data_IF_281826211406
#
_entry.id   IF_281826211406
#
_cell.length_a   1.000
_cell.length_b   1.000
_cell.length_c   1.000
_cell.angle_alpha   90.00
_cell.angle_beta   90.00
_cell.angle_gamma   90.00
#
_symmetry.space_group_name_H-M   'P 1'
#
loop_
_entity.id
_entity.type
_entity.pdbx_description
1 polymer ?
#
# COMPACT_ATOMS: atom_id res chain seq x y z
N UNK A 1 0.02 -19.01 9.93
CA UNK A 1 0.11 -18.05 9.93
C UNK A 1 0.04 -17.08 11.00
N UNK A 2 0.69 -16.05 10.97
CA UNK A 2 1.32 -14.93 12.22
C UNK A 2 0.79 -13.78 11.88
N UNK A 3 0.08 -13.27 12.67
CA UNK A 3 -0.07 -12.06 12.24
C UNK A 3 0.53 -10.85 13.22
N UNK A 4 1.24 -9.46 12.66
CA UNK A 4 2.25 -8.85 13.67
C UNK A 4 1.61 -7.48 13.50
N UNK A 5 0.52 -7.16 14.47
CA UNK A 5 0.40 -5.36 14.90
C UNK A 5 1.18 -4.78 15.47
N UNK A 6 1.95 -3.70 14.48
CA UNK A 6 2.07 -2.39 14.99
C UNK A 6 1.78 -1.03 15.70
N UNK A 7 1.65 -1.24 16.51
CA UNK A 7 1.11 0.30 17.39
C UNK A 7 1.92 1.35 17.20
N UNK A 8 1.20 2.22 16.16
CA UNK A 8 2.35 3.36 15.72
C UNK A 8 1.85 4.42 16.81
N UNK A 9 2.15 4.55 18.06
CA UNK A 9 2.06 5.49 19.31
C UNK A 9 0.12 5.16 19.67
N UNK A 10 -0.57 4.62 19.57
CA UNK A 10 -1.64 4.98 19.72
C UNK A 10 -1.84 5.09 21.68
N UNK A 11 -3.01 5.66 21.76
CA UNK A 11 -3.44 6.03 23.09
C UNK A 11 -3.57 4.50 24.17
N UNK A 12 -3.05 4.84 25.70
CA UNK A 12 -2.88 3.46 26.41
C UNK A 12 -4.47 2.98 26.33
N UNK A 13 -5.53 3.57 26.83
CA UNK A 13 -7.05 3.44 26.06
C UNK A 13 -7.48 2.34 24.97
N UNK A 14 -6.75 2.56 23.86
CA UNK A 14 -6.67 2.16 22.68
C UNK A 14 -5.87 0.59 22.83
N UNK A 15 -4.71 0.78 23.62
CA UNK A 15 -3.89 -0.38 23.56
C UNK A 15 -4.65 -1.28 24.35
N UNK A 16 -4.96 -1.03 25.91
CA UNK A 16 -5.99 -2.15 26.65
C UNK A 16 -7.02 -2.62 25.74
N UNK A 17 -8.25 -2.12 24.79
CA UNK A 17 -9.04 -2.47 24.36
C UNK A 17 -8.04 -3.66 22.83
N UNK A 18 -7.09 -3.44 22.36
CA UNK A 18 -5.99 -4.35 21.66
C UNK A 18 -6.05 -5.42 21.84
N UNK A 19 -5.24 -5.28 23.35
CA UNK A 19 -5.52 -6.85 24.08
C UNK A 19 -6.64 -7.56 24.64
N UNK A 20 -7.63 -6.79 24.80
CA UNK A 20 -8.49 -7.27 25.41
C UNK A 20 -9.43 -8.22 23.88
N UNK A 21 -9.41 -7.43 22.84
CA UNK A 21 -9.53 -8.27 21.32
C UNK A 21 -8.56 -9.40 21.27
N UNK A 22 -7.43 -9.11 21.16
CA UNK A 22 -6.70 -10.17 20.94
C UNK A 22 -6.23 -11.88 21.70
N UNK A 23 -6.88 -11.20 23.23
CA UNK A 23 -7.51 -12.58 24.51
C UNK A 23 -8.29 -13.26 23.51
N UNK A 24 -9.07 -13.37 23.12
CA UNK A 24 -10.06 -13.48 22.79
C UNK A 24 -9.98 -14.22 20.86
N UNK A 25 -8.75 -14.26 20.62
CA UNK A 25 -8.25 -14.36 19.07
C UNK A 25 -7.64 -15.91 19.02
N UNK A 26 -7.91 -16.53 18.11
CA UNK A 26 -7.41 -17.62 18.09
C UNK A 26 -6.36 -17.50 17.24
N UNK A 27 -5.83 -16.79 16.21
CA UNK A 27 -4.42 -16.40 15.27
C UNK A 27 -3.53 -16.01 16.58
N UNK A 28 -2.44 -16.66 15.82
CA UNK A 28 -1.21 -16.45 16.54
C UNK A 28 -0.67 -15.03 16.22
N UNK A 29 -1.17 -13.77 17.44
CA UNK A 29 -0.82 -12.54 17.04
C UNK A 29 0.61 -11.98 17.70
N UNK A 30 1.63 -11.26 17.36
CA UNK A 30 2.35 -10.63 17.87
C UNK A 30 2.39 -8.95 17.83
N UNK A 31 2.47 -8.17 19.24
CA UNK A 31 2.08 -7.00 19.20
C UNK A 31 3.14 -6.06 19.29
N UNK A 32 3.55 -5.18 18.31
CA UNK A 32 5.06 -4.19 18.33
C UNK A 32 4.41 -2.64 19.14
N UNK A 33 4.64 -2.07 20.04
CA UNK A 33 4.14 -0.98 20.57
C UNK A 33 5.66 -0.07 20.12
N UNK A 34 5.49 0.95 19.39
CA UNK A 34 6.42 2.07 18.88
C UNK A 34 5.94 3.47 19.78
N UNK A 35 7.70 4.06 20.30
CA UNK A 35 7.23 4.72 21.43
C UNK A 35 6.65 5.96 20.50
N UNK A 36 7.35 6.20 18.85
CA UNK A 36 6.39 7.40 18.36
C UNK A 36 5.71 6.35 17.00
N UNK A 37 5.10 7.32 16.59
CA UNK A 37 4.19 7.09 15.77
C UNK A 37 5.20 7.15 14.29
N UNK A 38 5.10 5.77 13.78
CA UNK A 38 5.75 5.77 12.70
C UNK A 38 5.06 5.22 11.30
N UNK A 39 3.86 5.66 11.48
CA UNK A 39 2.74 5.77 10.28
C UNK A 39 2.87 4.05 9.85
N UNK A 40 1.92 3.97 8.56
CA UNK A 40 1.85 3.07 8.58
C UNK A 40 2.79 1.97 7.61
N UNK A 41 3.34 3.04 6.73
CA UNK A 41 4.61 1.75 6.19
C UNK A 41 5.97 1.94 6.72
N UNK A 42 6.32 2.90 7.74
CA UNK A 42 7.84 2.84 8.53
C UNK A 42 6.76 1.81 9.96
N UNK A 43 5.77 1.27 10.59
CA UNK A 43 5.16 0.41 10.86
C UNK A 43 5.71 -1.09 10.59
N UNK A 44 5.60 -1.46 9.12
CA UNK A 44 5.64 -2.05 8.43
C UNK A 44 7.30 -2.27 8.54
N UNK A 45 8.08 -1.52 8.12
CA UNK A 45 10.02 -1.39 8.27
C UNK A 45 9.90 -1.63 9.63
N UNK A 46 9.31 -1.48 10.35
CA UNK A 46 10.13 -1.96 11.79
C UNK A 46 9.47 -3.10 12.12
N UNK A 47 8.41 -3.63 11.90
CA UNK A 47 7.92 -5.02 11.69
C UNK A 47 9.03 -6.00 11.74
N UNK A 48 9.56 -5.57 10.32
CA UNK A 48 10.64 -6.81 9.92
C UNK A 48 11.69 -6.40 10.42
N UNK A 49 12.03 -5.16 10.85
CA UNK A 49 13.37 -5.10 12.11
C UNK A 49 12.98 -5.79 12.95
N UNK A 50 12.07 -5.22 13.69
CA UNK A 50 12.31 -5.90 15.26
C UNK A 50 12.02 -7.39 14.99
N UNK A 51 11.84 -8.01 14.08
CA UNK A 51 11.41 -10.08 14.25
C UNK A 51 12.82 -10.30 13.32
N UNK A 52 14.14 -9.13 13.08
CA UNK A 52 14.90 -9.59 12.41
C UNK A 52 14.63 -10.72 11.14
N UNK A 53 13.88 -10.58 10.58
CA UNK A 53 13.63 -11.41 9.17
C UNK A 53 14.47 -11.47 8.31
N UNK A 54 15.23 -13.07 8.29
CA UNK A 54 15.82 -13.30 7.24
C UNK A 54 15.24 -13.99 6.14
N UNK A 55 14.91 -12.97 4.80
CA UNK A 55 14.01 -13.67 4.05
C UNK A 55 14.98 -14.53 3.13
N UNK A 56 16.23 -15.11 3.44
CA UNK A 56 16.58 -16.31 2.52
C UNK A 56 16.25 -17.53 3.72
N UNK A 57 15.88 -17.80 4.64
CA UNK A 57 15.31 -18.56 5.83
C UNK A 57 13.69 -18.22 6.22
N UNK A 58 13.42 -16.94 6.00
CA UNK A 58 12.08 -16.82 6.76
C UNK A 58 10.82 -17.04 5.92
N UNK A 59 10.33 -16.46 6.16
CA UNK A 59 8.61 -16.76 5.77
C UNK A 59 8.97 -16.39 4.48
N UNK A 60 7.96 -17.16 3.43
CA UNK A 60 7.87 -17.31 2.27
C UNK A 60 7.32 -15.76 1.41
N UNK A 61 6.09 -15.55 2.52
CA UNK A 61 5.06 -14.75 2.13
C UNK A 61 5.13 -13.59 3.12
N UNK A 62 4.99 -12.32 3.10
CA UNK A 62 5.24 -10.84 3.55
C UNK A 62 3.57 -10.31 3.13
N UNK A 63 2.54 -10.06 3.78
CA UNK A 63 1.23 -9.05 3.38
C UNK A 63 1.57 -7.65 4.41
N UNK A 64 1.78 -6.74 3.57
CA UNK A 64 1.17 -5.43 3.97
C UNK A 64 0.31 -5.13 3.71
N UNK A 65 -0.68 -4.38 4.94
CA UNK A 65 -2.12 -4.16 4.62
C UNK A 65 -2.43 -3.28 6.01
N UNK A 66 -3.41 -2.44 5.58
CA UNK A 66 -3.96 -1.23 6.48
C UNK A 66 -4.85 -2.59 7.65
N UNK A 67 -5.49 -1.93 8.60
CA UNK A 67 -5.71 -2.32 9.46
C UNK A 67 -7.45 -2.84 9.43
N UNK A 68 -7.74 -1.73 8.08
CA UNK A 68 -9.13 -1.73 7.64
C UNK A 68 -9.97 -2.76 6.58
N UNK A 69 -9.00 -3.72 6.23
CA UNK A 69 -9.10 -4.64 5.26
C UNK A 69 -9.97 -6.27 5.77
N UNK A 70 -10.59 -6.44 5.28
CA UNK A 70 -11.48 -7.82 5.74
C UNK A 70 -11.06 -8.84 4.43
N UNK A 71 -10.27 -10.34 4.97
CA UNK A 71 -10.32 -11.51 4.38
C UNK A 71 -11.77 -12.29 3.71
N UNK A 72 -12.48 -11.55 2.82
CA UNK A 72 -13.36 -12.01 2.53
C UNK A 72 -13.90 -13.24 1.58
N UNK A 73 -12.17 -13.46 1.37
CA UNK A 73 -12.44 -14.73 0.38
C UNK A 73 -11.80 -15.79 0.75
N UNK A 74 -13.16 -16.81 0.74
CA UNK A 74 -12.74 -18.16 1.73
C UNK A 74 -11.07 -18.94 0.28
N UNK A 75 -10.31 -19.42 1.73
CA UNK A 75 -9.18 -20.12 0.90
C UNK A 75 -8.11 -18.89 0.91
N UNK A 76 -8.24 -17.77 0.62
CA UNK A 76 -7.22 -17.05 0.74
C UNK A 76 -5.70 -17.02 0.55
N UNK A 77 -5.47 -17.76 2.10
CA UNK A 77 -3.94 -18.08 2.61
C UNK A 77 -3.75 -19.19 1.47
N UNK A 78 -4.64 -20.56 1.08
CA UNK A 78 -4.26 -21.61 0.91
C UNK A 78 -4.19 -21.12 -0.62
N UNK A 79 -4.60 -20.22 -1.45
CA UNK A 79 -4.59 -19.53 -3.22
C UNK A 79 -3.26 -19.34 -3.17
N UNK A 80 -2.61 -18.53 -2.17
CA UNK A 80 -1.52 -17.81 -1.92
C UNK A 80 -0.67 -18.94 -1.91
N UNK A 81 -0.02 -19.71 -0.86
CA UNK A 81 0.69 -20.42 -0.93
C UNK A 81 0.53 -21.52 -1.74
N UNK A 82 -0.67 -21.80 -3.08
CA UNK A 82 -0.19 -22.53 -3.96
C UNK A 82 0.68 -21.79 -5.37
N UNK A 83 0.95 -20.31 -4.99
CA UNK A 83 1.42 -19.74 -5.66
C UNK A 83 3.00 -19.73 -5.64
N UNK A 84 4.01 -19.72 -6.85
CA UNK A 84 5.38 -19.86 -6.39
C UNK A 84 6.03 -18.42 -6.31
N UNK A 85 6.77 -18.29 -5.28
CA UNK A 85 7.30 -16.87 -5.03
C UNK A 85 8.03 -16.57 -5.84
N UNK A 86 8.38 -17.08 -6.93
CA UNK A 86 10.03 -16.76 -7.39
C UNK A 86 9.21 -16.14 -8.54
N UNK A 87 8.03 -16.49 -9.17
CA UNK A 87 7.58 -15.90 -10.29
C UNK A 87 6.57 -15.09 -10.32
N UNK A 88 5.88 -14.68 -8.68
CA UNK A 88 5.29 -13.97 -8.35
C UNK A 88 5.57 -13.25 -6.85
N UNK A 89 6.86 -11.84 -6.98
CA UNK A 89 7.56 -11.39 -6.06
C UNK A 89 7.04 -10.55 -5.14
N UNK A 90 5.63 -9.94 -6.36
CA UNK A 90 5.14 -8.97 -5.70
C UNK A 90 3.72 -8.74 -6.30
N UNK A 91 2.56 -9.35 -5.17
CA UNK A 91 1.09 -9.33 -5.92
C UNK A 91 0.74 -8.45 -5.25
N UNK A 92 -0.03 -7.98 -6.15
CA UNK A 92 -1.33 -7.06 -5.97
C UNK A 92 -3.04 -7.50 -6.37
N UNK A 93 -3.37 -8.02 -5.34
CA UNK A 93 -4.62 -8.67 -5.28
C UNK A 93 -5.78 -7.80 -5.58
N UNK A 94 -6.89 -7.78 -6.08
CA UNK A 94 -8.06 -7.54 -5.73
C UNK A 94 -8.42 -6.83 -4.77
N UNK A 95 -8.61 -5.66 -5.00
CA UNK A 95 -9.00 -4.73 -3.54
C UNK A 95 -10.36 -4.39 -3.93
N UNK A 96 -11.56 -4.53 -3.66
CA UNK A 96 -12.98 -4.13 -3.44
C UNK A 96 -12.78 -3.13 -2.37
N UNK A 97 -13.35 -2.07 -2.50
CA UNK A 97 -13.37 -0.43 -1.65
C UNK A 97 -14.81 -1.01 -1.46
N UNK A 98 -15.33 -0.75 -0.33
CA UNK A 98 -16.75 -0.99 0.44
C UNK A 98 -17.40 0.75 -0.01
N UNK A 99 -16.25 1.69 -0.07
CA UNK A 99 -16.88 2.96 0.02
C UNK A 99 -17.63 3.13 -1.67
N UNK A 100 -16.75 2.77 -2.48
CA UNK A 100 -16.59 3.43 -4.03
C UNK A 100 -17.25 1.94 -4.80
N UNK A 101 -17.11 1.01 -4.37
CA UNK A 101 -17.54 -0.71 -5.28
C UNK A 101 -16.26 -1.03 -6.38
N UNK A 102 -15.29 0.19 -6.38
CA UNK A 102 -14.15 -0.05 -7.17
C UNK A 102 -13.03 -1.38 -6.87
N UNK A 103 -12.17 -2.20 -7.28
CA UNK A 103 -11.28 -2.58 -7.64
C UNK A 103 -10.23 -0.93 -7.31
N UNK A 104 -9.19 -1.13 -6.26
CA UNK A 104 -8.09 -0.13 -6.09
C UNK A 104 -7.30 -0.56 -6.99
N UNK A 105 -7.15 -2.02 -7.25
CA UNK A 105 -6.08 -2.34 -8.32
C UNK A 105 -6.52 -3.03 -9.42
N UNK A 106 -5.60 -2.56 -10.45
CA UNK A 106 -4.39 -2.08 -10.17
C UNK A 106 -4.02 -0.74 -9.97
N UNK A 107 -3.30 -0.20 -9.26
CA UNK A 107 -2.78 1.21 -8.88
C UNK A 107 -2.38 1.81 -9.92
N UNK A 108 -1.77 1.54 -10.03
CA UNK A 108 -0.82 2.52 -12.06
C UNK A 108 -0.57 1.19 -12.64
N UNK A 109 -1.30 1.46 -13.91
CA UNK A 109 -0.95 -0.19 -14.99
C UNK A 109 1.05 0.53 -15.46
N UNK A 110 1.04 1.71 -15.51
CA UNK A 110 2.35 2.49 -16.25
C UNK A 110 2.71 3.39 -15.41
N UNK A 111 4.01 3.55 -15.53
CA UNK A 111 5.23 5.05 -14.96
C UNK A 111 4.40 5.97 -15.34
N UNK A 112 4.70 7.40 -13.76
CA UNK A 112 4.05 8.62 -14.29
C UNK A 112 5.16 9.09 -15.60
N UNK A 113 4.03 9.62 -16.52
CA UNK A 113 4.49 10.02 -17.80
C UNK A 113 5.24 11.34 -17.53
N UNK A 114 6.33 11.39 -18.52
CA UNK A 114 6.74 12.47 -18.69
C UNK A 114 6.02 14.35 -18.54
N UNK A 115 4.86 14.95 -18.89
CA UNK A 115 4.19 15.45 -18.90
C UNK A 115 3.25 15.15 -17.64
N UNK A 116 3.18 14.28 -16.95
CA UNK A 116 2.44 14.29 -15.58
C UNK A 116 3.13 14.46 -14.65
N UNK A 117 4.69 14.30 -15.32
CA UNK A 117 5.41 14.95 -13.75
C UNK A 117 5.51 15.99 -14.10
N UNK A 118 5.23 17.11 -15.23
CA UNK A 118 5.22 18.83 -14.99
C UNK A 118 4.12 19.11 -14.30
N UNK A 119 2.91 18.16 -14.52
CA UNK A 119 1.67 18.59 -13.99
C UNK A 119 2.05 18.62 -12.36
N UNK A 120 2.31 17.49 -11.95
CA UNK A 120 2.74 17.10 -10.28
C UNK A 120 3.49 18.36 -9.82
N UNK A 121 4.89 18.53 -10.19
CA UNK A 121 5.19 19.90 -10.54
C UNK A 121 4.75 21.32 -9.57
N UNK A 122 3.70 21.23 -10.94
CA UNK A 122 2.74 22.60 -11.10
C UNK A 122 1.68 22.68 -9.62
N UNK A 123 1.25 20.93 -9.76
CA UNK A 123 0.11 20.97 -8.70
C UNK A 123 0.79 21.14 -7.51
N UNK A 124 2.02 20.86 -7.13
CA UNK A 124 2.49 21.09 -5.54
C UNK A 124 3.50 22.00 -5.65
N UNK A 125 3.25 23.54 -6.16
CA UNK A 125 3.51 24.44 -5.68
C UNK A 125 3.11 25.39 -4.58
N UNK A 126 1.59 25.35 -4.88
CA UNK A 126 0.88 25.72 -3.36
C UNK A 126 -0.29 25.42 -3.40
N UNK A 127 -0.82 25.14 -2.23
CA UNK A 127 -1.93 24.26 -1.77
C UNK A 127 -3.32 24.92 -2.47
N UNK A 128 -3.50 26.43 -2.93
CA UNK A 128 -4.34 27.25 -2.95
C UNK A 128 -4.73 26.34 -4.89
N UNK A 129 -3.48 26.61 -5.83
CA UNK A 129 -3.34 25.95 -6.77
C UNK A 129 -3.67 24.94 -7.13
N UNK A 130 -3.29 24.29 -6.36
CA UNK A 130 -3.18 22.49 -6.34
C UNK A 130 -5.06 22.61 -6.04
N UNK A 131 -5.88 22.60 -5.29
CA UNK A 131 -6.68 22.46 -5.01
C UNK A 131 -7.69 22.94 -6.49
N UNK A 132 -7.45 24.17 -6.76
CA UNK A 132 -8.36 24.43 -8.47
C UNK A 132 -7.81 23.19 -9.24
N UNK A 133 -6.65 22.54 -9.01
CA UNK A 133 -6.33 22.32 -10.21
C UNK A 133 -6.76 21.01 -9.61
N UNK A 134 -7.14 20.23 -8.77
CA UNK A 134 -8.10 19.09 -8.33
C UNK A 134 -9.16 19.45 -8.74
N UNK A 135 -9.90 20.51 -8.16
CA UNK A 135 -11.32 20.70 -8.67
C UNK A 135 -11.60 20.70 -10.19
N UNK A 136 -10.67 21.32 -11.57
CA UNK A 136 -11.14 21.01 -12.63
C UNK A 136 -10.44 19.70 -12.98
N UNK A 137 -9.50 18.67 -12.47
CA UNK A 137 -9.58 17.30 -12.88
C UNK A 137 -10.37 16.89 -12.53
N UNK A 138 -11.59 17.05 -11.27
CA UNK A 138 -12.65 16.03 -10.88
C UNK A 138 -13.39 16.43 -11.89
N UNK A 139 -13.87 17.72 -11.97
CA UNK A 139 -15.09 17.83 -13.07
C UNK A 139 -14.80 17.52 -14.50
N UNK A 140 -13.46 17.55 -15.07
CA UNK A 140 -13.32 16.97 -16.38
C UNK A 140 -13.44 15.57 -16.64
N UNK A 141 -13.26 14.63 -15.57
CA UNK A 141 -13.33 13.17 -15.44
C UNK A 141 -14.43 12.95 -15.27
N UNK A 142 -15.62 13.89 -14.74
CA UNK A 142 -17.08 13.47 -14.72
C UNK A 142 -17.65 14.04 -16.09
N UNK A 143 -16.87 14.67 -17.59
CA UNK A 143 -17.26 14.73 -18.45
C UNK A 143 -17.08 13.91 -19.54
N UNK A 144 -15.75 13.23 -19.19
CA UNK A 144 -14.60 11.85 -19.88
C UNK A 144 -15.19 10.38 -19.27
N UNK A 145 -16.23 10.10 -19.07
CA UNK A 145 -16.76 9.17 -18.86
C UNK A 145 -16.64 8.33 -19.70
N UNK A 146 -15.50 7.13 -19.65
CA UNK A 146 -15.93 5.79 -20.51
C UNK A 146 -15.82 4.99 -20.07
N UNK A 147 -17.36 3.97 -20.80
CA UNK A 147 -17.54 2.80 -20.53
C UNK A 147 -16.61 1.75 -20.32
N UNK A 148 -15.61 1.43 -19.78
CA UNK A 148 -14.64 -0.05 -19.95
C UNK A 148 -14.57 -0.36 -18.46
N UNK A 149 -15.65 -1.33 -17.89
CA UNK A 149 -15.54 -2.17 -17.40
C UNK A 149 -15.24 -3.93 -17.70
N UNK A 150 -14.26 -3.71 -18.43
CA UNK A 150 -13.91 -5.07 -19.00
C UNK A 150 -13.52 -5.56 -17.53
N UNK A 151 -13.66 -6.93 -17.02
CA UNK A 151 -13.62 -8.05 -15.84
C UNK A 151 -11.76 -8.34 -16.52
N UNK A 152 -11.13 -8.16 -15.69
CA UNK A 152 -9.71 -8.65 -16.21
C UNK A 152 -9.82 -9.80 -15.47
N UNK A 153 -9.66 -11.12 -16.70
CA UNK A 153 -9.86 -12.62 -15.32
C UNK A 153 -8.45 -12.95 -15.24
N UNK A 154 -7.37 -12.36 -16.03
CA UNK A 154 -5.49 -13.28 -15.75
C UNK A 154 -5.32 -12.67 -14.94
N UNK A 155 -3.83 -12.55 -14.75
CA UNK A 155 -3.12 -12.16 -13.83
C UNK A 155 -2.18 -11.38 -15.19
N UNK A 156 -1.31 -10.44 -14.58
CA UNK A 156 -0.81 -9.83 -15.58
C UNK A 156 0.49 -8.30 -15.02
N UNK A 157 1.66 -8.04 -15.40
CA UNK A 157 2.39 -6.85 -14.93
C UNK A 157 2.13 -5.77 -15.13
N UNK A 158 1.73 -5.21 -13.89
CA UNK A 158 1.63 -3.97 -13.49
C UNK A 158 2.60 -2.92 -12.86
N UNK A 159 2.57 -1.65 -12.84
CA UNK A 159 3.87 -0.73 -12.62
C UNK A 159 3.97 -0.70 -10.94
N UNK A 160 3.12 -0.47 -10.36
CA UNK A 160 2.32 -0.34 -9.06
C UNK A 160 1.14 -0.91 -8.49
N UNK A 161 1.44 -1.63 -6.92
CA UNK A 161 0.33 -1.79 -6.39
C UNK A 161 -0.55 -1.38 -5.67
N UNK A 162 -1.77 -1.45 -5.02
CA UNK A 162 -2.26 -0.37 -3.99
C UNK A 162 -1.48 -0.34 -2.46
N UNK A 163 -1.23 0.47 -2.23
CA UNK A 163 -0.76 0.87 -0.19
C UNK A 163 -1.65 0.00 0.24
N UNK A 164 -2.91 0.20 0.69
CA UNK A 164 -3.69 -0.79 1.35
C UNK A 164 -3.67 -2.06 1.57
N UNK A 165 -2.86 -2.59 0.19
CA UNK A 165 -2.79 -4.11 0.38
C UNK A 165 -1.71 -4.50 -0.41
N UNK A 166 -0.72 -4.80 0.18
CA UNK A 166 0.50 -5.24 -0.40
C UNK A 166 1.16 -6.91 -0.43
N UNK A 167 1.26 -7.76 -1.19
CA UNK A 167 2.05 -9.23 -0.78
C UNK A 167 3.38 -9.62 -1.28
N UNK A 168 3.87 -9.23 -0.37
CA UNK A 168 5.24 -10.00 -1.39
C UNK A 168 6.09 -11.23 -0.86
N UNK A 169 6.75 -11.86 -2.01
CA UNK A 169 7.39 -12.51 -1.56
C UNK A 169 8.51 -12.77 -0.94
N UNK A 170 9.07 -13.65 -0.66
CA UNK A 170 11.00 -13.74 -0.12
C UNK A 170 11.68 -13.34 -1.13
N UNK A 171 11.59 -13.84 -2.20
CA UNK A 171 12.13 -13.23 -3.47
C UNK A 171 12.39 -11.65 -4.18
N UNK A 172 11.11 -10.82 -3.61
CA UNK A 172 11.28 -9.12 -3.34
C UNK A 172 12.23 -9.08 -2.60
N UNK A 173 12.44 -9.48 -1.18
CA UNK A 173 13.18 -8.63 -0.59
C UNK A 173 15.01 -9.53 -0.84
N UNK A 174 15.35 -10.96 -1.30
CA UNK A 174 16.51 -11.48 -1.93
C UNK A 174 17.30 -11.47 -2.73
N UNK A 175 16.19 -10.46 -3.93
CA UNK A 175 16.26 -9.64 -4.94
C UNK A 175 16.68 -8.04 -5.06
N UNK A 176 16.79 -8.07 -3.72
CA UNK A 176 17.44 -6.74 -3.53
C UNK A 176 16.21 -5.32 -3.28
N UNK A 177 14.87 -6.22 -2.86
CA UNK A 177 13.71 -5.41 -2.52
C UNK A 177 13.99 -5.05 -1.35
N UNK A 178 13.34 -3.63 -0.48
CA UNK A 178 13.29 -3.23 0.35
C UNK A 178 12.01 -2.67 0.83
N UNK A 179 11.56 -2.25 2.50
CA UNK A 179 10.50 -1.03 2.69
C UNK A 179 10.99 0.20 3.26
N UNK A 180 10.42 0.90 2.07
CA UNK A 180 11.24 2.50 2.15
C UNK A 180 10.16 3.38 3.04
N UNK A 181 10.79 3.12 4.09
CA UNK A 181 10.37 4.02 5.52
C UNK A 181 10.49 5.52 5.37
N UNK A 182 11.62 6.24 4.62
CA UNK A 182 11.90 7.53 4.58
C UNK A 182 10.82 8.67 4.62
N UNK A 183 10.00 8.24 4.31
CA UNK A 183 8.61 9.27 4.52
C UNK A 183 7.40 8.62 5.41
N UNK A 184 6.66 10.01 5.72
CA UNK A 184 5.61 9.54 6.40
C UNK A 184 4.15 8.78 6.02
N UNK A 185 3.65 9.44 4.54
CA UNK A 185 2.65 9.06 4.38
C UNK A 185 2.58 9.06 2.85
N UNK A 186 1.73 8.32 1.97
CA UNK A 186 1.75 8.36 0.79
C UNK A 186 2.91 8.65 -0.55
N UNK A 187 4.05 7.81 0.15
CA UNK A 187 4.86 6.96 -0.85
C UNK A 187 5.02 5.38 -0.93
N UNK A 188 3.76 5.08 -0.18
CA UNK A 188 4.22 3.37 -0.04
C UNK A 188 4.47 2.79 -1.82
N UNK A 189 3.45 3.19 -2.44
CA UNK A 189 3.07 2.28 -4.30
C UNK A 189 4.17 2.99 -4.71
N UNK A 190 4.70 4.32 -4.79
CA UNK A 190 5.55 4.84 -5.84
C UNK A 190 6.91 4.27 -5.27
N UNK A 191 7.37 4.43 -3.94
CA UNK A 191 8.72 3.51 -3.88
C UNK A 191 8.62 1.84 -3.89
N UNK A 192 7.89 1.22 -3.56
CA UNK A 192 7.74 0.02 -4.00
C UNK A 192 7.67 -0.59 -5.62
N UNK A 193 7.14 0.27 -6.42
CA UNK A 193 7.55 0.40 -8.02
C UNK A 193 8.40 0.56 -8.71
N UNK A 194 9.17 1.54 -7.97
CA UNK A 194 10.77 2.33 -8.03
C UNK A 194 12.02 1.05 -7.78
N UNK A 195 11.84 0.80 -6.25
CA UNK A 195 12.36 -0.39 -5.93
C UNK A 195 12.35 -1.68 -6.93
N UNK A 196 11.02 -2.27 -6.42
CA UNK A 196 10.95 -3.37 -7.93
C UNK A 196 11.63 -3.17 -9.35
N UNK A 197 11.36 -1.74 -9.90
CA UNK A 197 12.30 -1.74 -11.10
C UNK A 197 13.34 -1.79 -11.10
N UNK A 198 14.20 -1.10 -10.67
CA UNK A 198 15.58 -1.05 -10.33
C UNK A 198 15.92 -2.34 -9.89
N UNK A 199 15.48 -3.17 -9.60
CA UNK A 199 16.16 -4.23 -9.11
C UNK A 199 15.18 -5.74 -10.17
N UNK A 200 14.64 -4.87 -11.08
CA UNK A 200 14.01 -6.03 -12.03
C UNK A 200 12.95 -6.92 -11.47
N UNK A 201 12.18 -6.19 -10.73
CA UNK A 201 11.17 -7.76 -10.23
C UNK A 201 10.23 -6.86 -10.42
N UNK A 202 9.06 -7.98 -10.77
CA UNK A 202 8.16 -8.03 -11.71
C UNK A 202 6.90 -7.85 -10.33
N UNK A 203 5.82 -6.85 -10.95
CA UNK A 203 4.85 -6.32 -9.68
C UNK A 203 3.57 -7.16 -10.53
N UNK A 204 3.21 -8.09 -10.22
CA UNK A 204 1.63 -9.18 -10.77
C UNK A 204 0.68 -8.67 -9.84
N UNK A 205 -0.90 -7.72 -10.66
CA UNK A 205 -1.86 -7.85 -10.37
C UNK A 205 -2.32 -9.21 -10.55
N UNK A 206 -2.87 -10.07 -9.32
CA UNK A 206 -3.62 -11.10 -9.53
C UNK A 206 -5.18 -11.28 -9.47
N UNK A 207 -6.11 -11.06 -10.28
CA UNK A 207 -7.37 -10.75 -9.93
C UNK A 207 -7.83 -12.38 -9.10
N UNK A 208 -6.98 -13.28 -8.92
CA UNK A 208 -8.01 -14.63 -8.31
C UNK A 208 -7.40 -14.59 -6.60
N UNK A 209 -6.84 -13.81 -5.92
CA UNK A 209 -6.83 -13.06 -4.73
C UNK A 209 -7.52 -11.80 -4.43
N UNK A 210 -8.30 -12.15 -3.38
CA UNK A 210 -9.59 -11.01 -3.58
C UNK A 210 -9.61 -10.41 -1.80
N UNK A 211 -9.64 -9.04 -1.64
CA UNK A 211 -9.86 -8.67 -0.44
C UNK A 211 -11.02 -7.53 -0.39
N UNK A 212 -11.39 -6.89 0.83
CA UNK A 212 -12.30 -5.62 0.78
C UNK A 212 -11.36 -4.75 1.67
N UNK A 213 -12.04 -3.97 1.02
CA UNK A 213 -11.30 -2.66 1.80
C UNK A 213 -12.51 -1.76 2.69
N UNK A 214 -12.65 -1.98 3.99
CA UNK A 214 -13.62 -1.40 4.45
C UNK A 214 -12.96 0.13 5.14
N UNK A 215 -13.17 1.04 4.40
CA UNK A 215 -12.68 2.30 4.08
C UNK A 215 -13.18 3.08 5.61
N UNK A 216 -12.76 3.23 6.80
CA UNK A 216 -13.26 3.69 7.75
C UNK A 216 -12.52 4.69 7.88
N UNK A 217 -12.13 6.07 7.30
CA UNK A 217 -10.96 7.00 7.07
C UNK A 217 -10.69 7.75 8.60
N UNK A 218 -9.95 6.83 8.54
CA UNK A 218 -8.47 7.95 9.20
C UNK A 218 -8.19 8.92 9.17
N UNK A 219 -8.25 8.79 8.09
CA UNK A 219 -7.92 10.35 6.94
C UNK A 219 -9.13 11.24 6.71
N UNK A 220 -10.42 10.82 6.84
CA UNK A 220 -11.80 11.74 6.29
C UNK A 220 -11.47 13.19 7.33
N UNK A 221 -10.40 13.01 8.40
CA UNK A 221 -10.61 14.31 9.23
C UNK A 221 -9.30 15.57 8.73
N UNK A 222 -8.34 15.15 8.06
CA UNK A 222 -7.64 15.85 7.36
C UNK A 222 -8.15 17.15 6.65
N UNK A 223 -7.66 17.93 7.07
CA UNK A 223 -8.07 19.41 6.06
C UNK A 223 -7.22 19.16 4.85
N UNK A 224 -7.83 19.60 3.17
CA UNK A 224 -6.86 19.77 2.51
C UNK A 224 -5.36 20.34 2.67
N UNK A 225 -5.30 21.55 3.22
CA UNK A 225 -3.99 21.89 3.72
C UNK A 225 -3.02 20.27 4.28
N UNK A 226 -3.49 19.79 5.08
CA UNK A 226 -2.82 18.93 5.69
C UNK A 226 -2.64 18.06 4.78
N UNK A 227 -3.25 17.51 4.31
CA UNK A 227 -3.16 16.36 2.82
C UNK A 227 -2.48 16.95 1.89
N UNK A 228 -2.35 18.10 1.59
CA UNK A 228 -1.67 18.85 0.45
C UNK A 228 -0.02 18.70 1.04
N UNK A 229 -0.14 19.18 1.99
CA UNK A 229 1.81 19.31 2.77
C UNK A 229 2.15 17.83 2.88
N UNK A 230 1.21 17.17 2.97
CA UNK A 230 2.06 15.71 3.43
C UNK A 230 2.52 14.57 2.44
N UNK A 231 1.79 15.15 1.18
CA UNK A 231 1.46 14.59 -0.02
C UNK A 231 2.81 14.95 -0.56
N UNK A 232 2.73 16.63 -0.46
CA UNK A 232 3.62 17.47 -0.95
C UNK A 232 5.31 16.49 -1.13
N UNK A 233 5.62 16.64 0.49
CA UNK A 233 6.00 16.06 1.19
C UNK A 233 7.10 14.66 0.69
N UNK A 234 6.09 13.76 0.42
CA UNK A 234 6.24 12.31 -0.07
C UNK A 234 6.82 12.56 -1.58
N UNK A 235 6.24 13.32 -2.17
CA UNK A 235 6.63 13.63 -3.57
C UNK A 235 8.05 14.56 -3.91
N UNK A 236 8.34 15.00 -2.93
CA UNK A 236 9.64 15.91 -2.77
C UNK A 236 10.65 14.72 -2.68
N UNK A 237 10.53 13.87 -1.74
CA UNK A 237 11.43 12.75 -1.21
C UNK A 237 11.08 12.01 -2.31
N UNK A 238 10.18 11.67 -2.78
CA UNK A 238 10.49 10.49 -4.32
C UNK A 238 10.94 10.84 -5.60
N UNK A 239 11.06 12.20 -5.89
CA UNK A 239 11.65 13.12 -6.94
C UNK A 239 13.39 12.96 -6.92
N UNK A 240 13.73 13.31 -5.65
CA UNK A 240 14.86 12.83 -4.89
C UNK A 240 15.81 12.06 -4.80
N UNK A 241 15.01 10.91 -4.05
CA UNK A 241 15.04 9.19 -3.92
C UNK A 241 15.23 8.47 -5.66
N UNK A 242 14.45 8.79 -6.38
CA UNK A 242 14.74 8.23 -7.16
C UNK A 242 14.51 8.38 -9.15
N UNK A 243 14.05 9.75 -8.76
CA UNK A 243 13.71 10.23 -10.06
C UNK A 243 14.97 11.13 -10.83
N UNK A 244 16.16 11.42 -10.08
CA UNK A 244 17.13 11.59 -9.88
C UNK A 244 18.28 10.52 -10.54
#
# INVERSE_FOLDING_TARGET
VQLVIVDSASTNATKEELETLLHNSSLHTQIIYSDQNTYYWGGVALAIKHLKLEFSIGPKWLIACNNDIVFSQRGFIKQLLALDPATNPVIAPTIKSLLSGKNLNPYMAKPIARLEKIYLSLFYIHHISGYCMHIIRKYSKLIYRSIFNSKVNSAYKIYAPHGSFMIFSNHYFTRGGWIDDNFKMYGEEATVAEIAQRNNIPILFNPALEVLHNEHSTTANHSWKKWFTDSKEAYKYYKKAYLT
#
